data_IF_490851964937
#
_entry.id   IF_490851964937
#
_cell.length_a   1.000
_cell.length_b   1.000
_cell.length_c   1.000
_cell.angle_alpha   90.00
_cell.angle_beta   90.00
_cell.angle_gamma   90.00
#
_symmetry.space_group_name_H-M   'P 1'
#
loop_
_entity.id
_entity.type
_entity.pdbx_description
1 polymer ?
#
# COMPACT_ATOMS: atom_id res chain seq x y z
N UNK A 1 -6.55 19.12 1.61
CA UNK A 1 -6.04 18.89 2.69
C UNK A 1 -4.81 19.19 3.02
N UNK A 2 -4.40 20.54 2.37
CA UNK A 2 -3.15 20.95 2.66
C UNK A 2 -2.78 22.01 3.96
N UNK A 3 -4.31 22.12 4.62
CA UNK A 3 -4.53 23.34 5.63
C UNK A 3 -4.17 22.25 6.97
N UNK A 4 -5.21 21.09 6.62
CA UNK A 4 -5.80 20.09 8.16
C UNK A 4 -3.75 19.90 9.13
N UNK A 5 -4.35 20.40 10.36
CA UNK A 5 -3.05 19.53 11.83
C UNK A 5 -2.74 17.73 10.79
N UNK A 6 -1.36 17.58 10.99
CA UNK A 6 -0.40 16.68 10.36
C UNK A 6 -1.25 15.07 11.04
N UNK A 7 -1.80 15.57 11.93
CA UNK A 7 -2.39 14.04 12.94
C UNK A 7 -3.80 13.65 12.47
N UNK A 8 -4.53 14.82 12.39
CA UNK A 8 -5.80 14.40 11.35
C UNK A 8 -5.66 14.01 10.14
N UNK A 9 -4.54 14.41 9.05
CA UNK A 9 -4.03 13.25 8.27
C UNK A 9 -4.04 12.42 8.08
N UNK A 10 -2.97 11.90 9.14
CA UNK A 10 -2.48 10.46 9.64
C UNK A 10 -3.76 9.57 10.14
N UNK A 11 -4.75 10.28 10.98
CA UNK A 11 -6.15 9.71 11.46
C UNK A 11 -7.10 9.25 9.83
N UNK A 12 -7.59 10.04 9.41
CA UNK A 12 -7.70 9.65 7.97
C UNK A 12 -7.57 8.56 7.12
N UNK A 13 -5.42 8.85 7.21
CA UNK A 13 -5.02 7.78 6.39
C UNK A 13 -5.41 6.52 7.01
N UNK A 14 -5.15 6.19 8.44
CA UNK A 14 -4.98 4.92 9.57
C UNK A 14 -6.72 4.66 9.42
N UNK A 15 -8.05 5.09 9.35
CA UNK A 15 -8.87 5.15 8.90
C UNK A 15 -9.39 4.54 7.84
N UNK A 16 -8.71 4.83 6.31
CA UNK A 16 -8.73 4.71 5.19
C UNK A 16 -7.77 2.91 5.19
N UNK A 17 -6.50 2.87 5.41
CA UNK A 17 -5.83 2.30 5.28
C UNK A 17 -6.52 0.45 6.58
N UNK A 18 -7.14 1.39 7.60
CA UNK A 18 -7.53 0.15 7.99
C UNK A 18 -9.27 -0.74 7.72
N UNK A 19 -9.55 0.02 7.22
CA UNK A 19 -10.97 0.26 6.56
C UNK A 19 -10.93 -0.85 4.81
N UNK A 20 -9.51 -0.64 4.34
CA UNK A 20 -8.94 -1.25 3.00
C UNK A 20 -8.48 -3.00 3.58
N UNK A 21 -7.82 -3.08 4.83
CA UNK A 21 -7.02 -3.99 5.52
C UNK A 21 -8.12 -4.60 5.70
N UNK A 22 -9.12 -4.74 6.55
CA UNK A 22 -10.29 -5.31 6.83
C UNK A 22 -11.43 -5.99 5.13
N UNK A 23 -11.92 -5.05 4.88
CA UNK A 23 -12.05 -5.69 3.19
C UNK A 23 -11.30 -6.30 2.68
N UNK A 24 -10.10 -6.01 2.35
CA UNK A 24 -9.17 -6.65 1.52
C UNK A 24 -8.79 -8.15 2.11
N UNK A 25 -8.70 -7.97 3.23
CA UNK A 25 -7.99 -9.63 4.12
C UNK A 25 -8.57 -10.69 4.11
N UNK A 26 -9.85 -10.35 4.23
CA UNK A 26 -10.24 -12.26 3.52
C UNK A 26 -9.82 -12.89 2.34
N UNK A 27 -9.96 -11.99 1.36
CA UNK A 27 -9.51 -12.54 0.08
C UNK A 27 -7.50 -12.93 -0.11
N UNK A 28 -7.24 -11.90 0.79
CA UNK A 28 -5.84 -12.21 1.20
C UNK A 28 -5.69 -13.54 1.57
N UNK A 29 -6.44 -13.76 2.51
CA UNK A 29 -6.25 -15.08 3.33
C UNK A 29 -6.87 -16.26 2.91
N UNK A 30 -7.45 -16.17 2.03
CA UNK A 30 -7.87 -17.21 1.02
C UNK A 30 -6.90 -17.76 -0.12
N UNK A 31 -6.53 -16.53 -0.30
CA UNK A 31 -4.98 -16.83 -1.31
C UNK A 31 -4.01 -17.46 -1.27
N UNK A 32 -3.48 -16.84 0.02
CA UNK A 32 -2.59 -17.68 0.60
C UNK A 32 -2.76 -19.04 1.16
N UNK A 33 -4.15 -19.25 1.05
CA UNK A 33 -4.32 -20.75 1.92
C UNK A 33 -4.47 -21.47 0.54
N UNK A 34 -4.46 -21.14 -0.52
CA UNK A 34 -4.62 -22.19 -2.03
C UNK A 34 -3.43 -22.44 -2.56
N UNK A 35 -2.17 -20.66 -2.06
CA UNK A 35 -1.13 -20.84 -2.39
C UNK A 35 -0.13 -22.18 -1.40
N UNK A 36 -0.88 -22.35 -0.25
CA UNK A 36 0.16 -23.42 0.39
C UNK A 36 -0.49 -25.18 0.47
N UNK A 37 -1.64 -24.96 -0.03
CA UNK A 37 -2.61 -26.14 -0.66
C UNK A 37 -3.47 -26.56 0.08
N UNK A 38 -3.75 -25.37 1.15
CA UNK A 38 -4.90 -25.57 2.11
C UNK A 38 -5.97 -25.27 1.66
N UNK A 39 -7.22 -25.93 2.26
CA UNK A 39 -9.18 -25.35 1.34
C UNK A 39 -8.90 -23.72 1.67
N UNK A 40 -9.61 -23.83 0.37
CA UNK A 40 -9.19 -22.13 0.40
C UNK A 40 -10.52 -21.39 1.32
N UNK A 41 -11.26 -21.89 1.65
CA UNK A 41 -11.95 -21.41 3.16
C UNK A 41 -11.32 -21.55 4.49
N UNK A 42 -11.02 -20.85 5.33
CA UNK A 42 -10.74 -21.38 6.52
C UNK A 42 -11.85 -21.01 7.40
N UNK A 43 -13.39 -20.56 6.94
CA UNK A 43 -14.33 -20.02 8.37
C UNK A 43 -14.25 -18.56 8.71
N UNK A 44 -14.97 -18.25 9.16
CA UNK A 44 -14.88 -16.81 9.50
C UNK A 44 -14.20 -16.21 10.27
N UNK A 45 -13.93 -16.99 11.22
CA UNK A 45 -12.56 -16.61 12.53
C UNK A 45 -11.45 -16.53 11.52
N UNK A 46 -11.33 -17.55 10.78
CA UNK A 46 -9.75 -17.93 9.75
C UNK A 46 -9.56 -16.75 8.78
N UNK A 47 -10.62 -15.91 8.46
CA UNK A 47 -10.66 -15.13 7.49
C UNK A 47 -9.60 -14.03 8.21
N UNK A 48 -9.28 -13.53 9.17
CA UNK A 48 -9.07 -12.86 9.58
C UNK A 48 -7.65 -12.76 10.61
N UNK A 49 -7.41 -13.83 10.74
CA UNK A 49 -6.44 -14.38 11.32
C UNK A 49 -4.67 -13.62 10.62
N UNK A 50 -3.80 -13.00 11.57
CA UNK A 50 -2.91 -12.19 11.05
C UNK A 50 -2.86 -10.54 10.19
N UNK A 51 -4.44 -10.37 10.71
CA UNK A 51 -4.97 -9.04 10.43
C UNK A 51 -3.96 -7.66 11.90
N UNK A 52 -3.62 -8.14 12.44
CA UNK A 52 -2.56 -7.38 13.67
C UNK A 52 -1.68 -6.66 12.95
N UNK A 53 -1.13 -7.23 12.03
CA UNK A 53 0.61 -6.84 11.72
C UNK A 53 0.27 -5.79 10.90
N UNK A 54 -0.17 -5.77 9.75
CA UNK A 54 -1.40 -4.59 8.84
C UNK A 54 -1.87 -3.77 9.43
N UNK A 55 -2.36 -3.76 10.38
CA UNK A 55 -3.49 -2.49 11.05
C UNK A 55 -2.20 -2.06 12.05
N UNK A 56 -1.34 -2.23 12.68
CA UNK A 56 -0.91 -2.06 13.38
C UNK A 56 0.34 -0.77 12.68
N UNK A 57 0.79 -1.40 11.47
CA UNK A 57 1.67 -1.22 10.29
C UNK A 57 0.80 0.35 10.01
N UNK A 58 0.04 0.43 9.82
CA UNK A 58 -0.96 2.00 9.42
C UNK A 58 -0.33 3.14 10.02
N UNK A 59 -0.47 2.87 11.21
CA UNK A 59 -0.01 4.44 11.66
C UNK A 59 1.26 4.96 11.30
N UNK A 60 2.60 3.96 11.23
CA UNK A 60 3.88 4.49 10.98
C UNK A 60 3.88 4.78 9.34
N UNK A 61 3.42 4.00 8.63
CA UNK A 61 2.97 4.02 7.27
C UNK A 61 3.04 5.61 7.10
N UNK A 62 1.33 5.89 7.37
CA UNK A 62 0.64 6.93 6.87
C UNK A 62 1.09 8.42 7.73
N UNK A 63 1.97 8.13 9.14
CA UNK A 63 2.81 9.50 9.40
C UNK A 63 4.01 10.07 8.65
N UNK A 64 5.03 9.21 8.61
CA UNK A 64 5.92 9.23 7.36
C UNK A 64 5.19 9.85 6.77
N UNK A 65 4.43 9.28 5.56
CA UNK A 65 3.85 9.79 4.42
C UNK A 65 3.33 10.95 4.88
N UNK A 66 2.55 11.24 5.34
CA UNK A 66 1.98 12.89 5.47
C UNK A 66 3.07 13.49 5.70
N UNK A 67 4.05 13.08 6.79
CA UNK A 67 5.14 14.32 7.17
C UNK A 67 5.96 14.43 6.11
N UNK A 68 6.61 13.42 5.01
CA UNK A 68 7.38 13.75 4.07
C UNK A 68 6.57 14.00 2.67
N UNK A 69 5.14 13.99 2.59
CA UNK A 69 4.36 14.90 2.10
C UNK A 69 4.46 16.14 1.81
N UNK A 70 4.15 16.78 3.01
CA UNK A 70 4.11 18.00 3.32
C UNK A 70 5.44 18.42 3.55
N UNK A 71 6.20 18.44 4.13
CA UNK A 71 8.00 18.63 3.88
C UNK A 71 8.35 18.93 2.37
N UNK A 72 7.92 17.71 1.39
CA UNK A 72 8.32 17.97 0.06
C UNK A 72 7.12 18.65 -0.40
N UNK A 73 5.72 19.06 -0.17
CA UNK A 73 5.37 20.26 -0.63
C UNK A 73 5.70 22.05 -0.51
N UNK A 74 6.52 22.05 0.90
CA UNK A 74 7.14 22.85 1.08
C UNK A 74 8.63 23.71 0.72
N UNK A 75 9.61 22.21 0.38
CA UNK A 75 11.11 22.26 -0.27
C UNK A 75 10.85 22.05 -1.56
N UNK A 76 10.46 20.64 -2.04
CA UNK A 76 10.49 20.17 -3.71
C UNK A 76 9.43 21.25 -4.81
N UNK A 77 8.38 21.14 -3.99
CA UNK A 77 7.20 21.94 -5.59
C UNK A 77 7.87 22.66 -5.57
N UNK A 78 8.20 23.98 -5.26
CA UNK A 78 9.06 25.26 -5.90
C UNK A 78 9.83 24.82 -7.14
N UNK A 79 10.45 23.91 -6.90
CA UNK A 79 11.28 23.30 -7.63
C UNK A 79 11.13 23.19 -9.47
N UNK A 80 9.94 22.60 -9.41
CA UNK A 80 8.83 21.96 -10.67
C UNK A 80 7.73 23.18 -10.66
N UNK A 81 7.87 24.65 -10.26
CA UNK A 81 6.52 25.28 -10.35
C UNK A 81 5.06 24.31 -9.77
N UNK A 82 5.10 25.23 -8.49
CA UNK A 82 3.40 24.74 -8.00
C UNK A 82 2.71 24.52 -8.47
N UNK A 83 1.68 23.86 -7.81
CA UNK A 83 0.66 23.30 -8.66
C UNK A 83 0.49 22.53 -10.02
N UNK A 84 2.10 22.10 -10.43
CA UNK A 84 2.29 21.22 -12.05
C UNK A 84 1.83 20.32 -10.92
N UNK A 85 1.50 19.02 -12.60
CA UNK A 85 1.94 17.71 -12.55
C UNK A 85 3.16 17.01 -11.89
N UNK A 86 3.95 17.68 -12.27
CA UNK A 86 5.61 17.35 -12.08
C UNK A 86 5.85 18.01 -11.08
N UNK A 87 5.21 19.08 -10.25
CA UNK A 87 5.45 19.18 -8.60
C UNK A 87 4.55 18.12 -7.91
N UNK A 88 3.36 17.61 -8.28
CA UNK A 88 2.61 16.79 -7.25
C UNK A 88 3.15 15.47 -7.56
N UNK A 89 4.23 15.16 -8.75
CA UNK A 89 4.55 13.85 -8.74
C UNK A 89 5.80 13.75 -7.90
N UNK A 90 7.03 14.87 -7.73
CA UNK A 90 7.67 14.76 -7.25
C UNK A 90 7.70 15.16 -5.70
N UNK A 91 6.43 15.34 -5.57
CA UNK A 91 6.05 15.51 -3.50
C UNK A 91 6.01 14.26 -3.48
N UNK A 92 4.94 13.24 -4.13
CA UNK A 92 4.36 12.44 -3.91
C UNK A 92 5.40 11.06 -4.30
N UNK A 93 6.70 10.95 -4.68
CA UNK A 93 7.56 10.44 -4.88
C UNK A 93 8.99 10.46 -3.99
N UNK A 94 9.30 11.62 -3.20
CA UNK A 94 9.67 11.48 -1.62
C UNK A 94 8.84 11.08 -0.89
N UNK A 95 7.44 11.52 -0.68
CA UNK A 95 6.66 10.74 0.25
C UNK A 95 6.59 9.26 0.61
N UNK A 96 6.22 8.66 -1.08
CA UNK A 96 6.44 7.37 -1.04
C UNK A 96 7.84 6.30 -0.52
N UNK A 97 8.88 7.20 -0.75
CA UNK A 97 10.42 6.85 -0.56
C UNK A 97 10.41 6.93 0.73
N UNK A 98 10.18 7.70 1.31
CA UNK A 98 10.36 8.20 2.70
C UNK A 98 9.17 6.97 3.44
N UNK A 99 7.91 6.58 3.26
CA UNK A 99 7.11 5.70 3.79
C UNK A 99 7.59 4.10 3.34
N UNK A 100 8.37 4.18 2.67
CA UNK A 100 9.00 2.80 2.14
C UNK A 100 9.93 2.21 3.51
N UNK A 101 10.05 3.45 4.28
CA UNK A 101 11.30 3.27 5.02
C UNK A 101 10.47 2.28 6.41
N UNK A 102 9.34 2.63 6.50
CA UNK A 102 8.47 2.53 7.60
C UNK A 102 7.26 1.08 7.12
N UNK A 103 7.44 1.12 5.85
CA UNK A 103 6.52 -0.44 5.10
C UNK A 103 7.37 -1.31 5.14
N UNK A 104 8.71 -1.25 4.70
CA UNK A 104 9.72 -2.57 4.24
C UNK A 104 9.79 -3.67 5.77
N UNK A 105 10.32 -2.80 6.89
CA UNK A 105 10.46 -4.21 7.83
C UNK A 105 8.28 -4.77 8.26
N UNK A 106 7.42 -4.08 7.82
CA UNK A 106 6.46 -4.90 8.19
C UNK A 106 6.13 -5.55 6.92
N UNK A 107 6.23 -5.30 5.71
CA UNK A 107 6.26 -6.04 4.58
C UNK A 107 6.86 -7.77 4.85
N UNK A 108 8.23 -7.27 5.27
CA UNK A 108 9.68 -8.15 5.60
C UNK A 108 9.22 -9.36 6.27
N UNK A 109 8.57 -9.15 7.74
CA UNK A 109 7.96 -9.72 8.80
C UNK A 109 6.22 -10.17 8.32
N UNK A 110 5.84 -9.65 7.58
CA UNK A 110 4.16 -10.45 6.82
C UNK A 110 4.58 -11.45 5.90
N UNK A 111 5.42 -11.07 5.10
CA UNK A 111 5.68 -11.88 4.05
C UNK A 111 6.83 -13.04 5.18
N UNK A 112 7.84 -13.10 6.04
CA UNK A 112 8.35 -14.09 6.74
C UNK A 112 7.25 -14.88 7.28
N UNK A 113 6.25 -14.51 7.96
CA UNK A 113 5.64 -14.92 8.89
C UNK A 113 4.75 -16.11 8.54
N UNK A 114 4.31 -15.46 7.09
CA UNK A 114 3.29 -15.91 5.95
C UNK A 114 4.49 -17.64 5.65
N UNK A 115 5.53 -17.56 5.00
CA UNK A 115 6.46 -18.38 4.05
C UNK A 115 6.66 -19.34 5.03
N UNK A 116 7.29 -18.59 6.14
CA UNK A 116 7.94 -19.51 7.61
C UNK A 116 7.02 -19.92 8.36
N UNK A 117 5.51 -19.70 8.08
CA UNK A 117 4.14 -20.48 9.33
C UNK A 117 5.02 -20.23 10.67
N UNK A 118 5.12 -18.74 10.82
CA UNK A 118 5.78 -18.63 12.17
C UNK A 118 4.93 -17.12 12.92
N UNK A 119 5.06 -17.15 14.13
CA UNK A 119 4.57 -15.87 14.60
C UNK A 119 5.33 -14.63 14.53
N UNK A 120 4.35 -13.70 14.10
CA UNK A 120 4.80 -12.44 13.92
C UNK A 120 6.20 -11.93 14.81
N UNK A 121 6.04 -12.35 16.22
CA UNK A 121 7.49 -12.06 16.63
C UNK A 121 8.45 -12.67 16.76
N UNK A 122 8.48 -13.99 16.40
CA UNK A 122 9.49 -14.66 15.99
C UNK A 122 9.86 -14.75 14.41
N UNK A 123 9.17 -14.05 13.61
CA UNK A 123 9.63 -13.51 12.09
C UNK A 123 10.41 -12.39 12.24
N UNK A 124 9.85 -11.32 13.19
CA UNK A 124 10.49 -9.95 13.30
C UNK A 124 11.84 -10.54 14.15
N UNK A 125 12.11 -10.76 15.00
CA UNK A 125 13.42 -11.55 15.97
C UNK A 125 14.59 -12.17 14.62
N UNK A 126 14.23 -13.02 13.67
CA UNK A 126 14.94 -13.79 12.75
C UNK A 126 15.35 -12.77 11.65
N UNK A 127 14.49 -11.83 11.35
CA UNK A 127 14.85 -10.80 10.40
C UNK A 127 15.88 -9.54 11.11
N UNK A 128 15.61 -9.30 12.39
CA UNK A 128 17.10 -8.71 13.14
C UNK A 128 18.15 -9.15 13.27
N UNK A 129 18.45 -10.51 13.51
CA UNK A 129 19.16 -11.24 13.94
C UNK A 129 20.09 -11.56 12.17
N UNK A 130 19.23 -11.45 11.56
CA UNK A 130 20.03 -11.89 10.01
C UNK A 130 20.30 -10.33 9.52
N UNK A 131 19.85 -9.26 9.77
CA UNK A 131 19.68 -7.76 9.05
C UNK A 131 19.16 -7.63 7.64
N UNK A 132 17.93 -8.89 7.75
CA UNK A 132 16.98 -8.18 6.93
C UNK A 132 16.15 -7.73 6.37
N UNK A 133 15.72 -7.01 7.76
CA UNK A 133 14.63 -6.31 7.46
C UNK A 133 14.37 -4.78 6.58
N UNK A 134 14.95 -4.70 6.12
CA UNK A 134 15.61 -3.63 4.74
C UNK A 134 16.36 -4.20 3.58
N UNK A 135 15.68 -5.27 3.61
CA UNK A 135 16.05 -6.23 2.05
C UNK A 135 15.31 -5.49 0.87
N UNK A 136 14.55 -5.40 1.15
CA UNK A 136 13.29 -4.98 -0.23
C UNK A 136 13.15 -3.77 -0.11
N UNK A 137 14.07 -2.72 0.55
CA UNK A 137 13.69 -1.38 0.34
C UNK A 137 13.85 -1.11 -1.03
N UNK A 138 15.07 -1.03 -1.69
CA UNK A 138 14.79 -0.52 -2.94
C UNK A 138 13.69 -0.64 -3.80
N UNK A 139 13.41 -2.09 -3.73
CA UNK A 139 12.31 -2.40 -5.40
C UNK A 139 10.69 -1.91 -4.00
N UNK A 140 10.84 -1.56 -3.11
CA UNK A 140 9.77 -1.15 -2.32
C UNK A 140 9.65 0.07 -2.92
N UNK A 141 10.79 1.32 -3.06
CA UNK A 141 10.88 2.75 -3.62
C UNK A 141 10.49 2.75 -4.74
N UNK A 142 11.20 1.94 -5.54
CA UNK A 142 11.07 1.67 -7.17
C UNK A 142 9.37 1.32 -7.39
N UNK A 143 8.86 0.80 -6.32
CA UNK A 143 7.05 0.44 -6.36
C UNK A 143 6.51 1.61 -6.01
N UNK A 144 6.75 2.38 -5.41
CA UNK A 144 5.76 3.76 -4.58
C UNK A 144 5.71 4.75 -5.47
N UNK A 145 6.62 5.05 -6.50
CA UNK A 145 6.68 6.19 -6.83
C UNK A 145 5.47 5.58 -8.03
N UNK A 146 5.49 4.95 -9.19
CA UNK A 146 4.73 4.68 -10.15
C UNK A 146 3.08 4.37 -9.24
N UNK A 147 3.06 3.29 -8.41
CA UNK A 147 2.11 3.48 -7.67
C UNK A 147 1.02 4.50 -7.63
N UNK A 148 1.67 5.37 -6.63
CA UNK A 148 1.18 6.66 -6.47
C UNK A 148 0.28 7.67 -7.12
N UNK A 149 1.45 7.35 -8.73
CA UNK A 149 0.99 8.03 -9.62
C UNK A 149 0.07 7.83 -10.54
N UNK A 150 -0.10 6.46 -10.83
CA UNK A 150 -1.42 6.01 -11.02
C UNK A 150 -2.98 5.90 -10.26
N UNK A 151 -2.68 5.55 -9.08
CA UNK A 151 -3.39 5.86 -8.33
C UNK A 151 -4.27 7.16 -8.34
N UNK A 152 -3.54 8.31 -8.13
CA UNK A 152 -4.16 9.44 -7.42
C UNK A 152 -4.51 10.18 -8.97
N UNK A 153 -3.87 9.66 -9.69
CA UNK A 153 -4.38 10.22 -11.67
C UNK A 153 -5.50 9.73 -12.03
N UNK A 154 -5.92 8.45 -11.79
CA UNK A 154 -6.93 7.56 -11.84
C UNK A 154 -7.77 7.66 -10.92
N UNK A 155 -7.99 8.29 -9.69
CA UNK A 155 -8.64 8.41 -8.65
C UNK A 155 -9.13 10.17 -8.92
N UNK A 156 -8.34 10.75 -9.39
CA UNK A 156 -8.78 12.65 -9.57
C UNK A 156 -9.43 12.20 -11.02
N UNK A 157 -9.06 11.88 -11.76
CA UNK A 157 -9.84 11.25 -12.86
C UNK A 157 -11.24 11.14 -12.99
N UNK A 158 -11.42 10.09 -12.09
CA UNK A 158 -12.78 9.66 -11.81
C UNK A 158 -13.49 10.35 -11.05
N UNK A 159 -13.01 10.99 -10.22
CA UNK A 159 -13.71 12.07 -9.17
C UNK A 159 -14.20 13.28 -9.91
N UNK A 160 -13.13 13.85 -10.43
CA UNK A 160 -13.86 14.97 -11.99
C UNK A 160 -15.09 14.38 -12.72
N UNK A 161 -15.08 13.35 -12.91
CA UNK A 161 -16.34 12.68 -12.95
C UNK A 161 -17.49 12.52 -12.27
N UNK A 162 -17.69 12.57 -11.26
CA UNK A 162 -18.41 12.74 -10.31
C UNK A 162 -18.87 11.67 -9.68
N UNK A 163 -18.44 10.73 -9.98
CA UNK A 163 -17.84 8.76 -8.96
C UNK A 163 -17.99 9.05 -8.30
N UNK A 164 -18.67 8.03 -7.27
CA UNK A 164 -18.86 7.91 -6.15
C UNK A 164 -17.07 7.36 -5.69
N UNK A 165 -16.98 8.04 -4.24
CA UNK A 165 -15.90 7.93 -3.23
C UNK A 165 -15.11 6.45 -3.57
N UNK A 166 -16.21 5.40 -3.95
CA UNK A 166 -15.94 4.07 -3.98
C UNK A 166 -15.72 3.75 -4.82
N UNK A 167 -16.09 4.32 -5.90
CA UNK A 167 -16.44 3.67 -7.72
C UNK A 167 -14.24 4.73 -7.78
N UNK A 168 -14.63 5.52 -7.44
CA UNK A 168 -13.09 6.08 -7.84
C UNK A 168 -11.83 5.57 -7.26
N UNK A 169 -11.90 5.11 -5.81
CA UNK A 169 -10.96 4.56 -5.25
C UNK A 169 -10.78 3.34 -5.94
N UNK A 170 -12.01 2.27 -5.67
CA UNK A 170 -11.94 0.64 -6.61
C UNK A 170 -11.24 0.75 -7.94
N UNK A 171 -11.30 1.38 -8.77
CA UNK A 171 -11.06 1.71 -10.17
C UNK A 171 -9.60 2.42 -10.31
N UNK A 172 -8.86 3.13 -9.16
CA UNK A 172 -8.10 3.82 -9.22
C UNK A 172 -6.83 2.88 -8.55
N UNK A 173 -7.69 1.50 -7.70
CA UNK A 173 -7.13 0.96 -7.52
C UNK A 173 -7.00 -0.20 -8.35
N UNK A 174 -7.82 -0.76 -8.81
CA UNK A 174 -7.70 -1.56 -10.46
C UNK A 174 -6.63 -1.42 -11.18
N UNK A 175 -6.29 0.13 -11.92
CA UNK A 175 -5.56 1.04 -12.68
C UNK A 175 -4.05 0.29 -11.82
N UNK A 176 -3.99 0.91 -10.39
CA UNK A 176 -2.69 0.52 -9.77
C UNK A 176 -2.23 -0.25 -9.82
N UNK A 177 -2.95 -1.29 -9.39
CA UNK A 177 -2.57 -2.91 -9.52
C UNK A 177 -2.07 -3.94 -10.79
N UNK A 178 -3.06 -3.09 -11.90
CA UNK A 178 -2.53 -3.59 -13.25
C UNK A 178 -1.30 -2.82 -13.54
N UNK A 179 -0.62 -1.57 -13.42
CA UNK A 179 0.46 -1.05 -13.73
C UNK A 179 1.72 -1.88 -12.82
N UNK A 180 1.17 -1.87 -11.31
CA UNK A 180 2.43 -2.18 -10.70
C UNK A 180 2.64 -3.61 -10.30
N UNK A 181 2.06 -4.59 -10.48
CA UNK A 181 2.27 -6.18 -10.48
C UNK A 181 3.79 -6.26 -11.17
N UNK A 182 4.19 -6.15 -11.82
CA UNK A 182 5.32 -6.74 -12.38
C UNK A 182 6.49 -6.33 -11.52
N UNK A 183 6.01 -5.12 -10.65
CA UNK A 183 7.37 -4.55 -10.01
C UNK A 183 7.28 -5.55 -8.55
N UNK A 184 5.93 -5.57 -8.36
CA UNK A 184 5.48 -6.33 -7.14
C UNK A 184 5.63 -7.96 -7.05
N UNK A 185 5.74 -8.30 -8.14
CA UNK A 185 5.79 -9.30 -8.07
C UNK A 185 7.58 -9.83 -8.65
N UNK A 186 8.29 -8.89 -8.76
CA UNK A 186 9.71 -9.15 -8.67
C UNK A 186 10.36 -8.71 -7.05
N UNK A 187 9.63 -7.79 -6.47
CA UNK A 187 9.58 -7.67 -4.98
C UNK A 187 9.39 -8.57 -3.80
N UNK A 188 7.79 -9.66 -3.94
CA UNK A 188 7.77 -10.44 -3.28
C UNK A 188 8.38 -11.69 -3.35
N UNK A 189 9.07 -11.90 -4.68
CA UNK A 189 10.33 -13.30 -5.02
C UNK A 189 11.27 -12.90 -4.00
N UNK A 190 11.99 -11.55 -4.64
CA UNK A 190 12.91 -11.26 -4.24
C UNK A 190 13.08 -10.99 -2.85
N UNK A 191 11.89 -10.99 -1.56
CA UNK A 191 12.08 -11.61 -0.60
C UNK A 191 11.93 -12.80 0.32
N UNK A 192 11.58 -13.92 -0.87
CA UNK A 192 11.30 -15.31 -0.54
C UNK A 192 12.65 -15.71 -1.07
N UNK A 193 13.52 -15.15 -1.95
CA UNK A 193 14.75 -15.79 -2.59
C UNK A 193 15.72 -15.19 -2.09
N UNK A 194 16.03 -15.58 -0.31
CA UNK A 194 17.27 -14.59 0.60
C UNK A 194 18.56 -14.61 -0.10
N UNK A 195 18.65 -15.38 -1.06
CA UNK A 195 20.38 -15.75 -1.45
C UNK A 195 20.45 -15.24 -2.94
N UNK A 196 18.68 -15.06 -3.89
CA UNK A 196 18.95 -14.20 -5.00
C UNK A 196 19.56 -12.80 -5.14
N UNK A 197 20.24 -12.04 -6.25
CA UNK A 197 20.09 -10.76 -6.77
C UNK A 197 19.18 -10.71 -7.53
N UNK A 198 18.79 -9.21 -7.13
CA UNK A 198 17.45 -8.95 -8.24
C UNK A 198 17.73 -8.74 -9.61
N UNK A 199 18.62 -9.11 -10.26
CA UNK A 199 18.99 -9.89 -11.24
C UNK A 199 18.71 -11.02 -11.81
N UNK A 200 18.98 -11.81 -10.58
CA UNK A 200 19.17 -13.10 -10.89
C UNK A 200 17.22 -13.29 -10.27
N UNK A 201 16.37 -12.74 -9.85
CA UNK A 201 15.48 -13.40 -9.89
C UNK A 201 14.28 -12.32 -10.97
N UNK A 202 14.57 -11.23 -11.63
CA UNK A 202 13.90 -11.07 -13.23
C UNK A 202 14.52 -11.75 -14.04
N UNK A 203 15.70 -12.26 -14.09
CA UNK A 203 16.16 -13.22 -15.65
C UNK A 203 15.40 -15.07 -14.61
N UNK A 204 14.84 -15.15 -13.65
CA UNK A 204 14.44 -15.86 -13.76
C UNK A 204 12.57 -16.24 -13.66
N UNK A 205 11.88 -15.27 -13.20
CA UNK A 205 10.86 -14.98 -14.18
C UNK A 205 10.69 -15.01 -15.35
N UNK A 206 11.58 -14.20 -15.86
CA UNK A 206 11.66 -13.96 -17.60
C UNK A 206 11.88 -15.41 -18.10
N UNK A 207 12.35 -15.86 -17.95
CA UNK A 207 12.85 -17.35 -18.46
C UNK A 207 11.89 -18.21 -17.89
N UNK A 208 10.44 -18.45 -17.12
CA UNK A 208 9.46 -18.92 -16.79
C UNK A 208 8.31 -18.64 -17.18
N UNK A 209 8.58 -18.14 -18.52
CA UNK A 209 7.58 -17.61 -19.44
C UNK A 209 7.14 -15.83 -20.02
N UNK A 210 8.24 -15.25 -19.76
CA UNK A 210 8.13 -14.11 -20.64
C UNK A 210 7.37 -12.65 -19.60
N UNK A 211 6.71 -11.94 -20.47
CA UNK A 211 6.03 -10.64 -19.51
C UNK A 211 4.48 -11.52 -19.22
N UNK A 212 4.16 -12.66 -19.52
CA UNK A 212 2.55 -13.01 -18.63
C UNK A 212 3.14 -13.71 -17.36
N UNK A 213 4.57 -14.37 -17.17
CA UNK A 213 5.04 -14.41 -15.78
C UNK A 213 5.02 -13.83 -14.55
N UNK A 214 5.50 -12.24 -15.41
CA UNK A 214 5.10 -11.12 -13.84
C UNK A 214 3.96 -10.71 -13.54
N UNK A 215 2.78 -10.97 -14.64
CA UNK A 215 1.58 -11.01 -14.04
C UNK A 215 0.80 -11.93 -13.43
N UNK A 216 1.43 -12.72 -12.86
CA UNK A 216 0.93 -13.99 -12.49
C UNK A 216 -0.14 -13.72 -10.74
N UNK A 217 -1.19 -13.40 -10.90
CA UNK A 217 -1.69 -13.63 -9.49
C UNK A 217 -2.85 -12.10 -10.04
N UNK A 218 -2.98 -11.40 -11.10
CA UNK A 218 -3.51 -10.38 -11.68
C UNK A 218 -4.93 -10.37 -11.15
N UNK A 219 -5.85 -11.61 -11.30
CA UNK A 219 -7.01 -11.72 -11.04
C UNK A 219 -7.28 -11.19 -9.92
N UNK A 220 -6.67 -12.32 -8.88
CA UNK A 220 -7.38 -12.29 -7.16
C UNK A 220 -6.81 -11.15 -6.76
N UNK A 221 -5.69 -10.49 -7.26
CA UNK A 221 -5.04 -9.02 -6.64
C UNK A 221 -6.34 -8.23 -7.28
N UNK A 222 -6.51 -8.02 -8.71
CA UNK A 222 -7.93 -6.69 -9.08
C UNK A 222 -8.74 -6.69 -8.17
N UNK A 223 -9.80 -8.74 -7.52
CA UNK A 223 -10.44 -8.53 -7.16
C UNK A 223 -10.81 -8.40 -5.68
N UNK A 224 -9.46 -8.04 -5.36
CA UNK A 224 -9.30 -8.07 -3.44
C UNK A 224 -9.44 -6.32 -3.57
N UNK A 225 -8.33 -6.17 -4.54
CA UNK A 225 -8.13 -4.64 -5.30
C UNK A 225 -9.35 -3.41 -4.57
N UNK A 226 -9.95 -3.67 -5.57
CA UNK A 226 -11.65 -2.92 -5.88
C UNK A 226 -12.09 -3.10 -4.58
N UNK A 227 -12.61 -3.73 -3.88
CA UNK A 227 -13.13 -3.25 -2.74
C UNK A 227 -12.79 -2.79 -1.42
N UNK A 228 -11.33 -3.12 -1.38
CA UNK A 228 -10.46 -2.43 -0.49
C UNK A 228 -10.44 -1.11 -0.40
N UNK A 229 -10.09 -1.12 -1.63
CA UNK A 229 -9.40 0.89 -2.24
C UNK A 229 -10.50 1.84 -2.05
N UNK A 230 -12.03 0.92 -2.62
CA UNK A 230 -13.55 1.48 -2.77
C UNK A 230 -13.42 1.88 -0.91
N UNK A 231 -13.54 0.84 0.12
CA UNK A 231 -13.63 0.89 1.67
C UNK A 231 -13.04 1.92 2.13
N UNK A 232 -11.82 2.54 1.35
CA UNK A 232 -10.46 3.02 2.44
C UNK A 232 -11.15 4.45 1.86
N UNK A 233 -12.07 4.68 0.60
CA UNK A 233 -12.29 6.02 0.77
C UNK A 233 -13.28 6.45 1.16
N UNK A 234 -14.33 5.47 1.60
CA UNK A 234 -15.59 5.70 2.20
C UNK A 234 -15.29 6.05 3.35
N UNK A 235 -14.47 5.16 4.21
CA UNK A 235 -14.12 5.44 5.80
C UNK A 235 -13.32 6.83 5.61
N UNK A 236 -12.80 7.14 4.85
CA UNK A 236 -11.72 8.58 4.63
C UNK A 236 -12.48 9.67 4.73
N UNK A 237 -13.58 9.31 4.06
CA UNK A 237 -14.96 10.63 3.51
C UNK A 237 -15.86 10.62 4.67
N UNK A 238 -15.86 9.04 5.43
CA UNK A 238 -16.62 9.58 6.94
C UNK A 238 -15.63 10.02 8.02
N UNK A 239 -14.89 9.77 8.26
CA UNK A 239 -13.92 10.17 8.88
C UNK A 239 -13.85 11.91 8.91
N UNK A 240 -13.81 12.08 8.37
CA UNK A 240 -13.21 13.54 7.73
C UNK A 240 -14.43 14.71 7.62
N UNK A 241 -15.81 13.69 7.38
CA UNK A 241 -17.40 14.31 7.48
C UNK A 241 -17.92 14.57 8.77
N UNK A 242 -17.49 13.25 9.56
CA UNK A 242 -18.39 13.43 10.98
C UNK A 242 -17.32 13.40 12.21
N UNK A 243 -16.02 13.29 11.89
CA UNK A 243 -14.84 13.96 13.41
C UNK A 243 -14.45 15.45 12.91
N UNK A 244 -14.47 16.12 11.58
CA UNK A 244 -13.38 17.12 11.68
C UNK A 244 -14.78 18.36 10.32
N UNK A 245 -15.88 18.26 10.43
CA UNK A 245 -16.86 18.92 9.79
C UNK A 245 -16.90 19.97 10.76
N UNK A 246 -17.24 19.58 11.95
CA UNK A 246 -17.30 21.05 12.94
C UNK A 246 -16.00 21.80 12.71
N UNK A 247 -14.95 21.28 13.20
CA UNK A 247 -13.62 21.79 12.92
C UNK A 247 -13.76 22.76 12.41
N UNK A 248 -13.96 23.19 10.95
CA UNK A 248 -14.28 24.01 9.69
C UNK A 248 -15.03 24.93 9.96
N UNK A 249 -16.68 24.89 10.33
CA UNK A 249 -17.70 25.77 10.52
C UNK A 249 -17.31 26.63 11.89
N UNK A 250 -16.39 26.27 12.82
CA UNK A 250 -15.72 27.30 14.00
C UNK A 250 -14.17 27.90 13.62
N UNK A 251 -14.06 27.69 12.39
CA UNK A 251 -12.57 28.53 12.36
C UNK A 251 -13.33 29.70 10.90
N UNK A 252 -14.33 29.79 10.58
CA UNK A 252 -15.03 30.35 9.95
C UNK A 252 -15.82 31.23 10.47
N UNK A 253 -16.26 31.64 12.21
CA UNK A 253 -16.59 32.33 12.37
C UNK A 253 -15.40 33.27 13.40
#
# INVERSE_FOLDING_TARGET
MSEAPLWQAVVCGCAGGGGATLVGHPLETMKARVQMGLPSWPGLRGLYVGLAAPILGNVPFWACYFASYRAAQRHVAPYFGDDTAAAQLAVGAVAGAASAVALTPIDAVKVTAQVDQVSTAAAFRRLRERRELFRALLPTVVRMIPSTAVFFYAHDAASRRGWSPFLAGGLAGVAEWTFILPVDTVKTRFTMLRHASLAAVVRGVWREGGVPAFYRGLGPTLARSFPANGAAFVCIDGIDRYCFRDAREVRLR
#
